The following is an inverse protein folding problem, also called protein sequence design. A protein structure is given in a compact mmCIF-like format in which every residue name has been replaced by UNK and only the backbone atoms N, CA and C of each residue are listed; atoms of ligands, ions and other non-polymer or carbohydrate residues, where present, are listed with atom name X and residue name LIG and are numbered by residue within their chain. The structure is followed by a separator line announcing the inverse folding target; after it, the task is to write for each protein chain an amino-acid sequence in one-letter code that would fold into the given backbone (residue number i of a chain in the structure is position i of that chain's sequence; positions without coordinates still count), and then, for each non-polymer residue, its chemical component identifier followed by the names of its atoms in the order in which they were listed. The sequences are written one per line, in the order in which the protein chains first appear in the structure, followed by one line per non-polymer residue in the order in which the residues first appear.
data_IF_892721895237
#
_entry.id   IF_892721895237
#
_cell.length_a   1.000
_cell.length_b   1.000
_cell.length_c   1.000
_cell.angle_alpha   90.00
_cell.angle_beta   90.00
_cell.angle_gamma   90.00
#
_symmetry.space_group_name_H-M   'P 1'
#
loop_
_entity.id
_entity.type
_entity.pdbx_description
1 polymer ?
#
# COMPACT_ATOMS: atom_id res chain seq x y z
N UNK A 1 -5.28 26.55 66.37
CA UNK A 1 -5.86 26.07 65.15
C UNK A 1 -5.66 26.91 64.26
N UNK A 2 -4.52 27.15 62.81
CA UNK A 2 -4.73 27.70 61.88
C UNK A 2 -5.74 27.42 61.01
N UNK A 3 -6.67 28.13 60.38
CA UNK A 3 -7.09 27.97 59.82
C UNK A 3 -6.39 27.79 58.35
N UNK A 4 -6.50 27.19 57.44
CA UNK A 4 -6.14 26.96 56.12
C UNK A 4 -7.28 27.58 54.83
N UNK A 5 -7.62 28.85 54.66
CA UNK A 5 -8.09 29.09 53.99
C UNK A 5 -8.49 28.99 52.60
N UNK A 6 -9.07 27.74 52.32
CA UNK A 6 -9.13 26.84 50.74
C UNK A 6 -9.78 28.02 49.37
N UNK A 7 -9.04 28.50 48.96
CA UNK A 7 -9.50 29.26 48.16
C UNK A 7 -9.32 28.30 46.78
N UNK A 8 -11.16 28.47 46.70
CA UNK A 8 -12.03 27.73 45.11
C UNK A 8 -11.09 27.52 44.07
N UNK A 9 -10.73 28.68 43.71
CA UNK A 9 -9.81 28.80 42.73
C UNK A 9 -8.51 28.64 42.51
N UNK A 10 -8.12 28.20 43.60
CA UNK A 10 -6.82 27.78 43.76
C UNK A 10 -6.39 26.29 43.62
N UNK A 11 -7.51 25.39 44.53
CA UNK A 11 -7.48 24.17 43.68
C UNK A 11 -7.82 23.52 42.27
N UNK A 12 -8.70 24.44 41.84
CA UNK A 12 -8.85 24.14 40.80
C UNK A 12 -7.53 23.95 39.31
N UNK A 13 -6.86 25.73 39.85
CA UNK A 13 -5.29 25.72 38.95
C UNK A 13 -4.49 24.82 39.40
N UNK A 14 -4.22 24.40 40.52
CA UNK A 14 -3.31 23.01 41.28
C UNK A 14 -3.51 21.70 40.38
N UNK A 15 -5.06 21.68 40.50
CA UNK A 15 -5.07 20.07 39.71
C UNK A 15 -5.25 20.58 38.24
N UNK A 16 -5.06 21.63 37.52
CA UNK A 16 -5.24 21.49 36.01
C UNK A 16 -3.56 21.17 35.74
N UNK A 17 -2.58 21.65 36.55
CA UNK A 17 -1.07 21.89 36.15
C UNK A 17 -0.21 20.51 36.40
N UNK A 18 -1.45 19.06 37.00
CA UNK A 18 -0.55 18.09 37.41
C UNK A 18 -0.78 16.59 36.40
N UNK A 19 -2.29 16.72 35.47
CA UNK A 19 -2.35 15.63 34.50
C UNK A 19 -1.22 15.82 32.88
N UNK A 20 -0.92 14.77 33.02
CA UNK A 20 -0.15 14.11 31.80
C UNK A 20 -0.89 14.79 30.25
N UNK A 21 -0.73 15.02 29.40
CA UNK A 21 -1.06 16.13 28.25
C UNK A 21 -0.60 15.34 27.12
N UNK A 22 -1.06 14.47 25.99
CA UNK A 22 -0.01 14.56 24.84
C UNK A 22 -0.06 16.04 23.89
N UNK A 23 0.92 16.35 23.80
CA UNK A 23 0.96 17.89 23.21
C UNK A 23 1.17 17.38 21.68
N UNK A 24 1.78 16.41 21.09
CA UNK A 24 2.07 16.53 19.89
C UNK A 24 2.19 14.69 19.66
N UNK A 25 1.65 14.20 18.46
CA UNK A 25 1.40 12.86 17.81
C UNK A 25 1.71 12.40 16.56
N UNK A 26 2.21 11.47 15.94
CA UNK A 26 2.22 10.64 14.70
C UNK A 26 0.97 10.93 14.15
N UNK A 27 0.26 11.56 12.83
CA UNK A 27 -1.06 11.14 12.42
C UNK A 27 -0.98 10.10 11.81
N UNK A 28 -2.10 9.46 10.87
CA UNK A 28 -1.98 8.50 10.41
C UNK A 28 -0.60 8.63 9.10
N UNK A 29 -0.60 7.20 9.48
CA UNK A 29 0.92 6.97 8.40
C UNK A 29 1.07 5.82 7.01
N UNK A 30 1.20 5.94 6.18
CA UNK A 30 1.18 5.25 4.90
C UNK A 30 2.87 5.12 4.38
N UNK A 31 3.43 4.14 5.06
CA UNK A 31 4.49 3.52 4.59
C UNK A 31 4.71 2.17 3.95
N UNK A 32 6.06 2.45 2.71
CA UNK A 32 6.61 1.38 2.18
C UNK A 32 7.15 -0.19 3.49
N UNK A 33 6.90 -1.38 2.50
CA UNK A 33 7.62 -2.49 3.32
C UNK A 33 8.90 -2.05 3.58
N UNK A 34 10.20 -2.44 4.33
CA UNK A 34 11.63 -2.10 4.57
C UNK A 34 12.16 -1.10 4.71
N UNK A 35 10.69 0.48 4.99
CA UNK A 35 10.74 1.49 5.67
C UNK A 35 10.77 1.57 7.29
N UNK A 36 11.21 2.13 7.99
CA UNK A 36 11.50 2.66 9.11
C UNK A 36 10.14 3.20 9.69
N UNK A 37 8.97 2.93 10.28
CA UNK A 37 8.11 3.79 11.10
C UNK A 37 8.51 4.20 12.23
N UNK A 38 8.11 5.76 12.66
CA UNK A 38 8.29 6.30 13.80
C UNK A 38 7.14 7.09 13.89
N UNK A 39 6.48 6.00 15.20
CA UNK A 39 5.22 6.53 15.81
C UNK A 39 5.42 7.74 16.95
N UNK A 40 5.13 8.85 16.92
CA UNK A 40 5.66 9.69 18.03
C UNK A 40 4.63 10.14 18.97
N UNK A 41 4.86 10.11 20.25
CA UNK A 41 3.94 10.61 21.75
C UNK A 41 5.28 11.40 22.30
N UNK A 42 4.47 12.74 22.04
CA UNK A 42 5.00 13.94 23.27
C UNK A 42 4.06 14.29 24.38
N UNK A 43 4.70 14.10 25.75
CA UNK A 43 3.46 13.92 27.30
C UNK A 43 4.50 15.55 27.42
N UNK A 44 3.49 16.33 28.05
CA UNK A 44 3.87 17.28 29.24
C UNK A 44 3.21 16.38 30.12
N UNK A 45 4.28 16.61 31.76
CA UNK A 45 3.93 16.49 32.87
C UNK A 45 3.54 15.13 33.52
N UNK A 46 4.31 13.79 32.60
CA UNK A 46 4.28 13.15 32.61
C UNK A 46 3.89 11.95 34.44
N UNK A 47 5.52 13.14 34.65
CA UNK A 47 5.03 12.48 36.44
C UNK A 47 5.68 11.26 36.90
N UNK A 48 3.90 10.71 37.40
CA UNK A 48 4.25 9.49 37.90
C UNK A 48 3.42 8.24 37.09
N UNK A 49 3.13 8.29 36.01
CA UNK A 49 2.17 7.67 34.79
C UNK A 49 3.28 7.24 33.95
N UNK A 50 3.12 6.06 33.29
CA UNK A 50 3.64 5.66 32.26
C UNK A 50 3.11 5.57 30.82
N UNK A 51 4.30 5.63 29.83
CA UNK A 51 3.80 5.09 28.45
C UNK A 51 3.78 4.07 27.77
N UNK A 52 2.68 3.53 28.04
CA UNK A 52 2.42 2.08 27.17
C UNK A 52 1.68 2.36 25.33
N UNK A 53 3.02 1.81 24.50
CA UNK A 53 2.37 1.64 23.17
C UNK A 53 1.47 0.07 23.34
N UNK A 54 0.36 0.40 22.66
CA UNK A 54 -0.72 -0.88 22.52
C UNK A 54 -0.40 -0.94 20.89
N UNK A 55 -0.94 -1.97 20.36
CA UNK A 55 -1.47 -3.16 18.94
C UNK A 55 -2.75 -2.97 19.22
N UNK A 56 -3.57 -2.58 18.24
CA UNK A 56 -4.84 -3.11 18.05
C UNK A 56 -4.67 -4.79 17.64
N UNK A 57 -5.25 -5.74 18.28
CA UNK A 57 -5.28 -7.52 17.81
C UNK A 57 -6.88 -7.45 17.28
N UNK A 58 -7.23 -7.63 16.36
CA UNK A 58 -8.63 -7.49 15.72
C UNK A 58 -9.04 -9.50 15.89
N UNK A 59 -7.83 -9.87 16.21
CA UNK A 59 -8.64 -11.43 17.03
C UNK A 59 -9.41 -11.68 17.81
N UNK A 60 -8.61 -11.27 18.45
CA UNK A 60 -8.78 -10.83 20.20
C UNK A 60 -9.65 -9.82 20.35
N UNK A 61 -10.36 -8.90 19.57
CA UNK A 61 -10.71 -7.71 19.93
C UNK A 61 -10.55 -6.51 21.15
N UNK A 62 -8.82 -6.60 21.23
CA UNK A 62 -8.23 -6.31 22.26
C UNK A 62 -7.11 -5.47 22.01
N UNK A 63 -6.69 -4.15 23.08
CA UNK A 63 -5.49 -3.66 22.40
C UNK A 63 -4.12 -4.68 23.22
N UNK A 64 -3.23 -4.73 22.63
CA UNK A 64 -2.08 -5.72 23.21
C UNK A 64 -1.21 -5.03 23.40
N UNK A 65 -0.52 -4.98 24.73
CA UNK A 65 0.82 -4.07 24.59
C UNK A 65 2.53 -4.48 24.28
N UNK A 66 2.86 -3.46 23.58
CA UNK A 66 3.95 -3.67 22.32
C UNK A 66 5.13 -3.15 23.71
N UNK A 67 4.98 -2.41 24.36
CA UNK A 67 5.67 -1.54 25.41
C UNK A 67 4.83 -1.09 26.61
N UNK A 68 6.13 -1.11 27.64
CA UNK A 68 5.82 0.22 28.99
C UNK A 68 6.54 0.51 29.06
N UNK A 69 6.94 1.98 29.23
CA UNK A 69 7.81 2.62 29.05
C UNK A 69 8.96 2.22 28.25
N UNK A 70 10.44 1.94 28.35
CA UNK A 70 11.57 1.69 27.31
C UNK A 70 11.57 0.06 27.01
N UNK A 71 10.80 -0.75 27.70
CA UNK A 71 10.43 -2.09 28.17
C UNK A 71 9.61 -2.45 26.98
N UNK A 72 10.42 -3.10 26.29
CA UNK A 72 9.78 -4.03 24.91
C UNK A 72 9.47 -5.46 25.45
N UNK A 73 7.83 -5.86 25.36
CA UNK A 73 7.18 -6.86 25.28
C UNK A 73 7.48 -7.58 24.01
N UNK A 74 6.92 -7.49 23.08
CA UNK A 74 7.21 -7.93 21.66
C UNK A 74 8.40 -8.32 21.32
N UNK A 75 8.11 -10.28 20.92
CA UNK A 75 9.44 -10.94 20.62
C UNK A 75 10.27 -10.57 19.93
N UNK A 76 9.35 -9.33 18.61
CA UNK A 76 10.43 -9.16 17.39
C UNK A 76 11.31 -7.54 17.81
N UNK A 77 12.79 -8.24 17.38
CA UNK A 77 13.41 -7.19 17.88
C UNK A 77 13.72 -5.90 16.71
N UNK A 78 12.35 -6.41 16.18
CA UNK A 78 12.50 -4.34 15.19
C UNK A 78 11.53 -3.49 15.72
N UNK A 79 11.10 -3.63 16.63
CA UNK A 79 10.46 -2.95 17.43
C UNK A 79 11.47 -2.10 18.63
N UNK A 80 11.49 -1.10 19.32
CA UNK A 80 12.53 -0.53 19.95
C UNK A 80 11.50 0.98 20.48
N UNK A 81 12.01 1.33 21.91
CA UNK A 81 11.43 2.61 22.19
C UNK A 81 12.45 3.62 21.95
N UNK A 82 12.49 4.91 21.41
CA UNK A 82 13.42 5.87 21.62
C UNK A 82 12.96 6.88 22.79
N UNK A 83 13.24 7.00 23.76
CA UNK A 83 12.68 8.08 25.14
C UNK A 83 13.93 9.53 25.30
N UNK A 84 12.73 10.53 25.55
CA UNK A 84 13.56 11.15 26.03
C UNK A 84 13.16 12.12 26.83
N UNK A 85 13.74 13.52 27.61
CA UNK A 85 12.88 14.28 28.46
C UNK A 85 13.37 15.57 28.18
N UNK A 86 12.97 16.78 28.84
CA UNK A 86 13.92 18.18 28.41
C UNK A 86 13.12 18.77 29.49
N UNK A 87 13.89 19.47 30.04
CA UNK A 87 13.83 20.60 31.36
C UNK A 87 12.43 20.68 31.48
N UNK A 88 11.59 21.23 30.96
CA UNK A 88 10.57 21.68 30.48
C UNK A 88 9.20 20.73 31.41
N UNK A 89 9.44 19.77 31.73
CA UNK A 89 8.48 19.09 31.65
C UNK A 89 8.34 18.13 30.67
N UNK A 90 8.44 18.34 29.68
CA UNK A 90 8.48 17.50 28.52
C UNK A 90 9.00 16.23 27.97
N UNK A 91 8.57 15.09 28.13
CA UNK A 91 8.73 13.70 27.61
C UNK A 91 8.52 13.24 26.46
N UNK A 92 9.43 12.76 25.54
CA UNK A 92 8.96 12.41 24.36
C UNK A 92 9.31 10.35 24.42
N UNK A 93 8.31 9.58 23.62
CA UNK A 93 8.52 8.08 23.56
C UNK A 93 8.23 8.10 22.45
N UNK A 94 8.91 8.13 21.39
CA UNK A 94 8.66 7.40 20.07
C UNK A 94 8.83 5.89 20.21
N UNK A 95 7.79 5.12 19.47
CA UNK A 95 7.77 4.12 19.05
C UNK A 95 8.48 3.82 17.77
N UNK A 96 9.77 3.06 17.44
CA UNK A 96 9.77 2.51 16.12
C UNK A 96 9.62 0.98 15.82
N UNK A 97 9.83 1.24 14.69
CA UNK A 97 9.96 -0.12 13.89
C UNK A 97 10.49 -0.35 12.71
N UNK A 98 11.61 -0.58 13.12
CA UNK A 98 12.66 -0.79 11.49
C UNK A 98 12.24 -2.21 10.51
N UNK A 99 12.43 -1.98 9.67
CA UNK A 99 11.84 -2.96 8.44
C UNK A 99 10.55 -3.37 8.48
N UNK A 100 9.86 -2.16 8.68
CA UNK A 100 8.53 -2.40 8.30
C UNK A 100 7.69 -3.54 7.67
N UNK A 101 6.81 -4.41 8.14
CA UNK A 101 6.66 -5.50 7.31
C UNK A 101 4.79 -5.10 6.91
N UNK A 102 4.13 -5.72 6.07
CA UNK A 102 2.85 -6.21 5.61
C UNK A 102 1.95 -6.07 6.82
N UNK A 103 2.56 -6.97 7.96
CA UNK A 103 1.93 -7.47 9.24
C UNK A 103 2.03 -6.20 10.18
N UNK A 104 2.99 -4.95 10.05
CA UNK A 104 2.81 -3.92 11.22
C UNK A 104 1.84 -2.85 10.59
N UNK A 105 1.07 -3.31 9.77
CA UNK A 105 -0.20 -2.65 9.32
C UNK A 105 -1.00 -2.59 10.56
N UNK A 106 -2.20 -1.40 11.04
CA UNK A 106 -3.11 -1.72 12.04
C UNK A 106 -3.23 -0.81 12.90
N UNK A 107 -3.76 -0.45 13.90
CA UNK A 107 -4.20 0.73 14.74
C UNK A 107 -2.83 0.93 16.43
N UNK A 108 -2.37 1.53 16.30
CA UNK A 108 -1.67 1.49 17.25
C UNK A 108 -2.06 2.80 18.29
N UNK A 109 -1.97 2.60 20.01
CA UNK A 109 -2.42 3.97 20.55
C UNK A 109 -1.13 3.76 21.79
N UNK A 110 -1.17 5.38 21.70
CA UNK A 110 -0.13 5.29 22.94
C UNK A 110 -0.93 5.96 23.88
N UNK A 111 -0.52 5.35 25.17
CA UNK A 111 -1.20 5.27 26.17
C UNK A 111 -0.35 5.77 27.43
N UNK A 112 -1.25 6.99 28.15
CA UNK A 112 -0.08 7.52 29.13
C UNK A 112 -1.27 7.44 30.48
N UNK A 113 -0.85 6.55 31.61
CA UNK A 113 -1.52 6.03 32.38
C UNK A 113 -1.07 5.46 34.22
N UNK A 114 -1.76 6.04 34.62
CA UNK A 114 -1.87 5.22 36.12
C UNK A 114 -2.85 4.73 36.49
N UNK A 115 -2.57 4.36 37.63
CA UNK A 115 -3.86 3.70 38.46
C UNK A 115 -4.86 4.61 39.05
N UNK A 116 -4.97 6.08 38.17
CA UNK A 116 -6.36 7.24 38.95
C UNK A 116 -6.20 7.61 37.20
N UNK A 117 -5.80 7.68 36.19
CA UNK A 117 -6.57 8.69 34.80
C UNK A 117 -5.38 7.79 33.73
N UNK A 118 -5.62 8.18 32.88
CA UNK A 118 -5.86 7.61 31.50
C UNK A 118 -5.84 8.47 30.61
N UNK A 119 -5.04 8.86 29.29
CA UNK A 119 -5.22 9.66 28.29
C UNK A 119 -4.66 8.92 27.42
N UNK A 120 -5.50 8.50 25.80
CA UNK A 120 -4.57 7.88 24.57
C UNK A 120 -4.98 8.59 23.74
N UNK A 121 -4.02 8.68 22.66
CA UNK A 121 -4.34 8.45 20.98
C UNK A 121 -4.05 7.23 19.82
N UNK A 122 -5.14 7.26 19.07
CA UNK A 122 -4.56 6.35 17.90
C UNK A 122 -4.21 6.70 16.81
N UNK A 123 -3.52 6.06 16.57
CA UNK A 123 -2.57 5.91 15.48
C UNK A 123 -2.73 5.03 14.35
N UNK A 124 -2.92 5.12 12.66
CA UNK A 124 -3.02 3.90 12.16
C UNK A 124 -1.83 3.85 10.72
N UNK A 125 -1.54 2.69 11.19
CA UNK A 125 0.22 2.79 10.09
C UNK A 125 -0.58 1.84 8.74
N UNK A 126 -0.60 2.23 7.84
CA UNK A 126 -1.11 1.77 6.58
C UNK A 126 0.52 0.97 5.71
N UNK A 127 0.55 -0.15 5.61
CA UNK A 127 1.44 -0.97 4.60
C UNK A 127 2.04 -0.45 3.18
N UNK A 128 1.99 -0.13 2.46
CA UNK A 128 2.31 -0.31 0.81
C UNK A 128 3.31 -0.97 0.63
N UNK A 129 2.87 -2.05 -0.56
CA UNK A 129 3.93 -2.97 -1.06
C UNK A 129 4.25 -3.06 -2.64
N UNK A 130 5.10 -2.29 -3.27
CA UNK A 130 5.40 -2.16 -4.63
C UNK A 130 5.29 -3.45 -4.99
N UNK A 131 4.18 -3.05 -6.41
CA UNK A 131 3.55 -3.80 -7.31
C UNK A 131 3.49 -3.35 -8.47
N UNK A 132 4.30 -4.19 -9.27
CA UNK A 132 3.77 -3.81 -10.60
C UNK A 132 3.24 -5.42 -11.62
N UNK A 133 2.58 -4.22 -12.78
CA UNK A 133 1.86 -5.70 -13.43
C UNK A 133 2.46 -5.06 -14.87
N UNK A 134 2.86 -6.51 -15.82
CA UNK A 134 3.82 -5.87 -17.20
C UNK A 134 3.64 -6.90 -17.97
N UNK A 135 2.78 -6.41 -19.23
CA UNK A 135 2.75 -5.61 -19.33
C UNK A 135 1.13 -4.39 -19.03
N UNK A 136 0.92 -3.41 -19.04
CA UNK A 136 -0.37 -3.04 -18.05
C UNK A 136 -1.38 -2.46 -19.27
N UNK A 137 -1.15 -2.64 -20.48
CA UNK A 137 -1.49 -2.81 -21.33
C UNK A 137 -2.07 -3.38 -22.46
N UNK A 138 -2.17 -4.89 -22.85
CA UNK A 138 -1.68 -5.65 -24.31
C UNK A 138 -3.29 -5.86 -25.15
N UNK A 139 -2.73 -5.74 -26.55
CA UNK A 139 -3.38 -5.89 -27.67
C UNK A 139 -3.00 -7.27 -28.49
N UNK A 140 -3.60 -8.12 -28.88
CA UNK A 140 -3.04 -9.62 -29.27
C UNK A 140 -4.17 -10.19 -30.31
N UNK A 141 -3.22 -10.57 -31.73
CA UNK A 141 -4.70 -11.17 -32.17
C UNK A 141 -5.27 -12.97 -31.39
N UNK A 142 -6.31 -13.18 -31.78
CA UNK A 142 -6.66 -14.53 -31.89
C UNK A 142 -6.00 -15.79 -31.76
N UNK A 143 -5.58 -16.60 -30.80
CA UNK A 143 -4.40 -17.60 -30.78
C UNK A 143 -2.48 -17.25 -30.56
N UNK A 144 -2.65 -15.84 -30.08
CA UNK A 144 -1.63 -15.40 -29.49
C UNK A 144 -1.18 -15.65 -28.07
N UNK A 145 0.23 -16.50 -28.12
CA UNK A 145 0.24 -16.42 -26.39
C UNK A 145 0.43 -15.24 -25.28
N UNK A 146 -0.01 -15.00 -24.63
CA UNK A 146 0.11 -14.18 -23.58
C UNK A 146 0.93 -14.14 -22.16
N UNK A 147 1.95 -13.68 -21.50
CA UNK A 147 1.68 -13.68 -20.46
C UNK A 147 1.94 -12.15 -20.00
N UNK A 148 1.46 -12.09 -18.88
CA UNK A 148 1.41 -11.00 -18.12
C UNK A 148 2.15 -11.16 -16.45
N UNK A 149 2.79 -10.64 -16.22
CA UNK A 149 4.10 -10.62 -15.46
C UNK A 149 3.38 -9.71 -13.89
N UNK A 150 3.21 -10.53 -12.99
CA UNK A 150 2.96 -9.70 -12.10
C UNK A 150 3.94 -9.77 -10.81
N UNK A 151 4.43 -8.76 -10.15
CA UNK A 151 5.74 -8.63 -9.23
C UNK A 151 5.51 -7.97 -7.85
N UNK A 152 5.78 -8.56 -7.03
CA UNK A 152 5.43 -7.95 -5.51
C UNK A 152 7.50 -7.63 -4.96
N UNK A 153 7.36 -6.54 -4.75
CA UNK A 153 9.03 -6.30 -4.28
C UNK A 153 9.38 -6.28 -2.88
N UNK A 154 10.15 -6.76 -2.96
CA UNK A 154 10.75 -6.96 -0.49
C UNK A 154 9.76 -7.34 -0.19
N UNK A 155 8.67 -8.49 -0.70
CA UNK A 155 8.17 -9.96 -0.20
C UNK A 155 8.56 -10.68 -0.74
N UNK A 156 8.59 -12.39 0.29
CA UNK A 156 8.79 -13.16 -0.02
C UNK A 156 7.51 -13.95 -0.48
N UNK A 157 6.46 -14.59 -1.21
CA UNK A 157 5.35 -14.96 -0.73
C UNK A 157 4.88 -15.62 -1.99
N UNK A 158 4.28 -17.11 -1.97
CA UNK A 158 3.24 -17.39 -3.00
C UNK A 158 1.68 -17.14 -3.21
N UNK A 159 1.39 -16.27 -2.26
CA UNK A 159 0.28 -15.89 -1.84
C UNK A 159 -0.45 -14.75 -2.55
N UNK A 160 0.21 -14.73 -4.47
CA UNK A 160 0.02 -13.83 -5.35
C UNK A 160 -1.53 -14.16 -5.91
N UNK A 161 -2.48 -13.88 -6.18
CA UNK A 161 -3.72 -14.33 -6.92
C UNK A 161 -4.27 -13.67 -8.27
N UNK A 162 -4.74 -14.33 -9.28
CA UNK A 162 -5.31 -13.93 -10.30
C UNK A 162 -6.56 -13.81 -10.24
N UNK A 163 -7.28 -12.68 -11.19
CA UNK A 163 -8.68 -12.36 -10.98
C UNK A 163 -9.20 -11.51 -12.09
N UNK A 164 -10.12 -12.24 -12.89
CA UNK A 164 -10.37 -12.09 -14.20
C UNK A 164 -12.08 -11.01 -14.20
N UNK A 165 -12.14 -9.79 -14.94
CA UNK A 165 -13.14 -9.46 -14.88
C UNK A 165 -13.54 -9.39 -16.22
N UNK A 166 -14.48 -9.46 -17.17
CA UNK A 166 -14.94 -8.98 -18.61
C UNK A 166 -15.21 -7.52 -18.77
N UNK A 167 -14.42 -7.03 -19.89
CA UNK A 167 -15.05 -6.09 -20.14
C UNK A 167 -16.42 -5.75 -21.03
N UNK A 168 -16.38 -6.94 -21.77
CA UNK A 168 -17.48 -6.76 -22.69
C UNK A 168 -18.39 -7.84 -22.03
N UNK A 169 -19.66 -7.35 -21.23
CA UNK A 169 -20.65 -7.85 -20.70
C UNK A 169 -21.61 -9.25 -21.52
N UNK A 170 -21.13 -9.12 -22.65
CA UNK A 170 -22.04 -9.86 -23.81
C UNK A 170 -21.61 -11.24 -24.03
N UNK A 171 -20.59 -11.57 -23.42
CA UNK A 171 -20.18 -13.22 -23.21
C UNK A 171 -19.71 -13.94 -21.82
N UNK A 172 -20.18 -13.52 -21.01
CA UNK A 172 -20.22 -14.83 -19.58
C UNK A 172 -19.96 -16.32 -20.62
N UNK A 173 -18.97 -17.42 -20.31
CA UNK A 173 -19.19 -18.26 -20.79
C UNK A 173 -19.69 -19.43 -19.67
N UNK A 174 -20.61 -20.13 -21.01
CA UNK A 174 -22.05 -21.03 -20.86
C UNK A 174 -21.34 -22.23 -19.60
N UNK A 175 -19.94 -22.67 -19.40
CA UNK A 175 -19.22 -23.51 -18.69
C UNK A 175 -18.26 -22.65 -17.81
N UNK A 176 -18.31 -23.28 -17.03
CA UNK A 176 -17.29 -22.85 -15.80
C UNK A 176 -16.24 -23.57 -15.55
N UNK A 177 -15.74 -24.41 -16.51
CA UNK A 177 -14.74 -25.38 -16.32
C UNK A 177 -13.81 -24.72 -17.17
N UNK A 178 -12.84 -23.85 -16.33
CA UNK A 178 -11.36 -23.75 -16.09
C UNK A 178 -11.15 -22.76 -17.85
N UNK A 179 -11.12 -21.07 -16.90
CA UNK A 179 -10.39 -20.12 -17.81
C UNK A 179 -8.79 -21.16 -18.28
N UNK A 180 -8.59 -21.24 -19.59
CA UNK A 180 -7.37 -21.81 -20.05
C UNK A 180 -6.44 -21.36 -19.69
N UNK A 181 -5.73 -20.96 -18.46
CA UNK A 181 -4.37 -19.93 -18.06
C UNK A 181 -3.66 -20.87 -17.30
N UNK A 182 -2.35 -20.63 -17.24
CA UNK A 182 -1.93 -21.38 -15.97
C UNK A 182 -0.67 -20.24 -15.56
N UNK A 183 -0.75 -19.98 -14.30
CA UNK A 183 -0.08 -19.64 -13.14
C UNK A 183 1.39 -20.15 -12.91
N UNK A 184 2.42 -19.46 -13.01
CA UNK A 184 3.68 -19.98 -12.63
C UNK A 184 4.53 -19.00 -11.76
N UNK A 185 4.39 -19.45 -10.53
CA UNK A 185 5.27 -18.32 -9.07
C UNK A 185 6.91 -18.99 -9.07
N UNK A 186 7.77 -17.36 -9.37
CA UNK A 186 8.71 -17.34 -9.01
C UNK A 186 9.56 -16.70 -7.97
N UNK A 187 10.27 -16.59 -7.26
CA UNK A 187 11.04 -16.53 -6.62
C UNK A 187 12.40 -15.81 -6.68
N UNK A 188 12.52 -14.53 -6.72
CA UNK A 188 13.62 -13.86 -6.72
C UNK A 188 14.29 -13.39 -5.51
N UNK A 189 15.48 -13.05 -5.29
CA UNK A 189 15.93 -12.31 -4.27
C UNK A 189 15.58 -11.68 -3.18
N UNK A 190 14.52 -10.53 -3.62
CA UNK A 190 14.20 -9.52 -3.30
C UNK A 190 12.22 -9.38 -4.08
N UNK A 191 12.11 -10.64 -4.53
CA UNK A 191 10.92 -10.75 -5.41
C UNK A 191 10.41 -11.41 -5.21
N UNK A 192 8.89 -11.51 -5.05
CA UNK A 192 7.79 -12.81 -5.87
C UNK A 192 7.03 -12.07 -6.87
N UNK A 193 7.30 -13.14 -7.77
CA UNK A 193 6.90 -12.95 -9.49
C UNK A 193 5.96 -14.29 -9.38
N UNK A 194 4.57 -13.68 -9.89
CA UNK A 194 3.51 -14.25 -10.58
C UNK A 194 3.28 -14.62 -11.89
N UNK A 195 3.69 -15.05 -12.78
CA UNK A 195 3.27 -14.95 -13.93
C UNK A 195 1.45 -15.67 -14.58
N UNK A 196 0.81 -14.78 -15.29
CA UNK A 196 0.20 -15.45 -15.79
C UNK A 196 -0.26 -15.82 -17.39
N UNK A 197 0.13 -17.11 -17.74
CA UNK A 197 -0.14 -17.68 -19.40
C UNK A 197 -1.08 -17.89 -19.76
N UNK A 198 -1.59 -17.50 -20.94
CA UNK A 198 -2.88 -17.75 -21.63
C UNK A 198 -2.15 -18.44 -23.18
N UNK A 199 -2.05 -19.67 -23.53
CA UNK A 199 -1.60 -20.51 -24.24
C UNK A 199 -1.90 -19.67 -26.04
N UNK A 200 -3.25 -19.85 -26.11
CA UNK A 200 -4.19 -19.60 -27.12
C UNK A 200 -5.14 -18.64 -26.73
N UNK A 201 -4.77 -17.26 -26.76
CA UNK A 201 -5.57 -15.98 -26.33
C UNK A 201 -6.95 -16.40 -27.65
N UNK A 202 -8.03 -15.82 -27.01
CA UNK A 202 -9.30 -16.18 -27.59
C UNK A 202 -10.16 -14.58 -27.26
N UNK A 203 -11.28 -14.24 -28.00
CA UNK A 203 -12.01 -13.09 -27.23
C UNK A 203 -12.44 -13.00 -25.91
N UNK A 204 -13.24 -13.77 -25.53
CA UNK A 204 -13.51 -14.02 -24.32
C UNK A 204 -12.30 -13.82 -23.40
N UNK A 205 -11.11 -13.72 -23.41
CA UNK A 205 -10.01 -12.89 -22.34
C UNK A 205 -9.58 -11.88 -22.77
N UNK A 206 -10.37 -11.26 -23.45
CA UNK A 206 -10.50 -9.77 -23.54
C UNK A 206 -10.92 -8.99 -22.09
N UNK A 207 -10.81 -8.49 -21.35
CA UNK A 207 -10.41 -7.68 -20.17
C UNK A 207 -10.01 -7.54 -19.17
N UNK A 208 -10.25 -6.90 -17.85
CA UNK A 208 -9.34 -6.97 -16.67
C UNK A 208 -8.46 -7.84 -15.95
N UNK A 209 -7.31 -8.10 -16.41
CA UNK A 209 -6.49 -8.61 -15.13
C UNK A 209 -6.32 -8.41 -14.20
N UNK A 210 -6.71 -8.76 -13.02
CA UNK A 210 -6.08 -8.17 -11.55
C UNK A 210 -4.86 -9.00 -10.74
N UNK A 211 -3.80 -8.90 -10.52
CA UNK A 211 -2.98 -9.44 -10.03
C UNK A 211 -3.43 -8.95 -8.36
N UNK A 212 -3.86 -9.73 -7.29
CA UNK A 212 -3.57 -9.25 -6.30
C UNK A 212 -3.03 -10.13 -4.67
N UNK A 213 -2.23 -9.19 -4.12
CA UNK A 213 -2.08 -9.67 -2.42
C UNK A 213 -2.47 -9.08 -1.35
N UNK A 214 -2.67 -9.75 -0.13
CA UNK A 214 -3.36 -9.24 0.78
C UNK A 214 -4.33 -7.85 0.15
N UNK A 215 -4.39 -6.33 0.71
CA UNK A 215 -5.39 -5.53 0.10
C UNK A 215 -4.55 -4.97 -0.94
N UNK A 216 -3.45 -5.12 -1.29
CA UNK A 216 -2.73 -4.50 -2.89
C UNK A 216 -3.22 -5.26 -4.12
N UNK A 217 -3.68 -4.14 -5.19
CA UNK A 217 -4.06 -4.81 -6.45
C UNK A 217 -3.35 -4.36 -7.55
N UNK A 218 -3.29 -4.59 -8.58
CA UNK A 218 -2.38 -4.08 -10.13
C UNK A 218 -2.77 -4.79 -11.33
N UNK A 219 -3.57 -4.39 -11.79
CA UNK A 219 -4.42 -4.47 -13.40
C UNK A 219 -3.77 -4.13 -14.59
N UNK A 220 -3.57 -5.58 -15.57
CA UNK A 220 -3.65 -5.04 -16.92
C UNK A 220 -5.21 -5.21 -17.61
N UNK A 221 -5.05 -4.43 -19.02
CA UNK A 221 -5.85 -4.82 -19.68
C UNK A 221 -5.78 -5.62 -21.16
N UNK A 222 -6.02 -6.43 -21.49
CA UNK A 222 -5.69 -7.51 -22.47
C UNK A 222 -7.17 -6.79 -23.49
N UNK A 223 -6.63 -7.23 -24.64
CA UNK A 223 -7.63 -7.03 -25.91
C UNK A 223 -7.31 -8.25 -26.42
N UNK A 224 -8.30 -9.40 -27.05
CA UNK A 224 -7.83 -10.27 -28.00
C UNK A 224 -9.01 -9.74 -29.08
N UNK A 225 -8.68 -9.37 -30.05
CA UNK A 225 -9.61 -9.06 -31.45
C UNK A 225 -8.37 -8.99 -32.62
N UNK A 226 -9.41 -9.48 -33.50
CA UNK A 226 -8.78 -9.42 -35.52
C UNK A 226 -7.92 -7.76 -35.69
N UNK A 227 -6.56 -8.16 -35.55
CA UNK A 227 -6.23 -7.10 -36.28
C UNK A 227 -6.88 -6.57 -37.84
N UNK A 228 -7.48 -5.51 -37.92
CA UNK A 228 -8.21 -5.12 -39.04
C UNK A 228 -6.67 -4.40 -39.45
N UNK A 229 -6.38 -5.16 -41.00
CA UNK A 229 -5.08 -4.42 -41.84
C UNK A 229 -5.88 -3.51 -42.43
N UNK A 230 -5.45 -2.19 -41.55
CA UNK A 230 -5.44 -0.53 -42.43
C UNK A 230 -4.97 -1.46 -44.00
N UNK A 231 -5.82 -1.95 -45.09
CA UNK A 231 -5.05 -1.41 -46.14
C UNK A 231 -5.21 -0.23 -46.69
N UNK A 232 -3.63 0.43 -47.00
CA UNK A 232 -3.88 1.77 -46.64
C UNK A 232 -3.57 1.54 -48.25
N UNK A 233 -4.96 1.66 -48.74
CA UNK A 233 -5.24 2.26 -50.59
C UNK A 233 -4.40 3.18 -50.83
N UNK A 234 -3.35 3.51 -51.14
CA UNK A 234 -2.45 4.56 -51.96
C UNK A 234 -2.61 4.80 -53.30
N UNK A 235 -3.89 5.27 -52.95
CA UNK A 235 -4.33 5.58 -54.58
C UNK A 235 -3.99 7.03 -54.79
N UNK A 236 -2.56 7.01 -55.67
CA UNK A 236 -2.20 8.01 -56.27
C UNK A 236 -0.80 7.86 -56.72
N UNK A 237 -0.75 6.96 -57.72
CA UNK A 237 -0.04 6.76 -58.88
C UNK A 237 -0.67 7.65 -59.76
N UNK A 238 -0.36 8.80 -60.20
CA UNK A 238 0.08 9.73 -60.90
C UNK A 238 1.18 9.60 -61.92
N UNK A 239 0.61 9.11 -63.44
CA UNK A 239 1.40 8.82 -64.48
C UNK A 239 1.99 10.26 -65.05
N UNK A 240 3.39 10.45 -65.10
CA UNK A 240 3.32 11.11 -66.17
C UNK A 240 3.50 11.16 -67.50
N UNK A 241 2.79 11.61 -68.32
CA UNK A 241 2.75 11.41 -69.75
C UNK A 241 3.78 11.99 -70.59
N UNK A 242 5.13 11.46 -71.11
CA UNK A 242 5.49 11.21 -72.08
C UNK A 242 4.86 11.55 -73.49
N UNK A 243 4.96 12.62 -74.01
CA UNK A 243 4.58 12.99 -75.04
C UNK A 243 5.50 14.03 -75.97
N UNK A 244 6.85 13.84 -76.22
CA UNK A 244 7.94 14.77 -77.14
C UNK A 244 6.47 15.05 -78.78
N UNK A 245 6.59 16.16 -78.89
CA UNK A 245 6.90 16.77 -80.39
C UNK A 245 7.77 17.63 -80.54
N UNK A 246 8.37 17.81 -81.40
CA UNK A 246 9.44 19.17 -81.53
C UNK A 246 9.14 19.86 -83.53
N UNK A 247 8.73 21.11 -83.00
CA UNK A 247 8.87 21.89 -84.41
C UNK A 247 9.33 23.09 -84.15
N UNK A 248 10.62 23.86 -84.98
CA UNK A 248 11.45 24.67 -85.04
C UNK A 248 10.35 25.41 -86.25
N UNK A 249 10.44 26.66 -85.93
CA UNK A 249 11.07 27.85 -87.00
C UNK A 249 11.48 29.16 -86.37
N UNK A 250 12.15 29.55 -87.73
CA UNK A 250 13.06 31.08 -87.08
C UNK A 250 12.50 32.68 -87.41
N UNK A 251 12.37 33.08 -86.56
CA UNK A 251 13.62 34.69 -87.45
C UNK A 251 13.68 35.35 -86.10
#
# INVERSE_FOLDING_TARGET
IQLIIIIPGLITAVLSNQFPRILTHSHNQTLNVSETAILRCHVKNLGHHHVTWLKYDSTMDAYLPLTVDEQVFYSNKRYFVSSYSTSDENSYWNLEISNVQASDEGIYECKISNRHASVAIQIHLQVQIPMTIEPARLHVEPGTPVELDCTIYNVNTSLITWHFSSLNQTSRPHHRDHFDFHEEHRYEANASKSQLIIRHAQPYHTGLWTCTYKRQKRSAKLFVEKGYLIEFFSSASRRIPTSATATSISK
#
